data_IF_764985068183
#
_entry.id   IF_764985068183
#
_cell.length_a   1.000
_cell.length_b   1.000
_cell.length_c   1.000
_cell.angle_alpha   90.00
_cell.angle_beta   90.00
_cell.angle_gamma   90.00
#
_symmetry.space_group_name_H-M   'P 1'
#
loop_
_entity.id
_entity.type
_entity.pdbx_description
1 polymer ?
#
# COMPACT_ATOMS: atom_id res chain seq x y z
N UNK A 1 -59.46 26.23 -21.58
CA UNK A 1 -58.41 26.56 -20.94
C UNK A 1 -57.12 26.04 -20.79
N UNK A 2 -56.05 26.67 -21.66
CA UNK A 2 -54.75 25.80 -22.11
C UNK A 2 -53.90 27.13 -20.62
N UNK A 3 -52.67 26.36 -20.85
CA UNK A 3 -51.56 27.27 -19.91
C UNK A 3 -50.46 26.83 -20.10
N UNK A 4 -49.51 27.47 -19.95
CA UNK A 4 -47.79 26.81 -20.51
C UNK A 4 -46.93 26.98 -19.05
N UNK A 5 -46.04 26.10 -18.89
CA UNK A 5 -44.97 25.62 -17.85
C UNK A 5 -43.90 25.68 -18.50
N UNK A 6 -43.00 26.68 -17.63
CA UNK A 6 -41.60 26.80 -17.57
C UNK A 6 -40.85 26.07 -16.27
N UNK A 7 -40.03 25.42 -16.79
CA UNK A 7 -39.52 24.94 -15.77
C UNK A 7 -37.69 24.97 -15.71
N UNK A 8 -37.36 25.51 -14.72
CA UNK A 8 -35.73 25.55 -14.71
C UNK A 8 -34.82 24.59 -13.56
N UNK A 9 -34.37 23.64 -13.92
CA UNK A 9 -34.05 22.42 -13.18
C UNK A 9 -32.41 22.51 -13.20
N UNK A 10 -31.99 22.94 -12.26
CA UNK A 10 -30.58 23.20 -11.63
C UNK A 10 -30.47 21.87 -10.69
N UNK A 11 -28.96 21.69 -9.84
CA UNK A 11 -28.54 20.88 -9.50
C UNK A 11 -29.06 20.63 -8.05
N UNK A 12 -29.20 21.99 -7.04
CA UNK A 12 -30.09 21.99 -6.19
C UNK A 12 -31.04 22.61 -6.12
N UNK A 13 -31.75 22.99 -7.03
CA UNK A 13 -32.95 23.90 -7.45
C UNK A 13 -34.03 23.59 -8.27
N UNK A 14 -35.01 23.66 -8.52
CA UNK A 14 -36.05 23.61 -9.48
C UNK A 14 -37.21 24.92 -9.53
N UNK A 15 -36.74 25.60 -10.26
CA UNK A 15 -37.57 26.82 -10.84
C UNK A 15 -38.70 26.39 -11.67
N UNK A 16 -39.75 27.13 -11.34
CA UNK A 16 -41.15 26.84 -12.02
C UNK A 16 -41.96 28.14 -12.26
N UNK A 17 -42.76 28.20 -13.29
CA UNK A 17 -43.64 30.18 -13.88
C UNK A 17 -44.72 29.08 -14.79
N UNK A 18 -46.27 29.68 -14.72
CA UNK A 18 -46.81 29.05 -15.10
C UNK A 18 -47.27 29.99 -15.81
N UNK A 19 -47.71 30.63 -17.42
CA UNK A 19 -48.36 31.19 -17.76
C UNK A 19 -49.59 30.97 -18.72
N UNK A 20 -50.37 32.56 -18.72
CA UNK A 20 -51.49 31.92 -19.09
C UNK A 20 -51.53 31.92 -21.17
N UNK A 21 -52.35 31.57 -21.90
CA UNK A 21 -52.31 31.65 -23.38
C UNK A 21 -51.85 32.68 -23.78
N UNK A 22 -52.57 34.02 -22.73
CA UNK A 22 -51.79 35.67 -23.45
C UNK A 22 -50.39 35.97 -22.62
N UNK A 23 -49.83 34.98 -22.38
CA UNK A 23 -48.29 35.29 -22.07
C UNK A 23 -48.46 35.45 -20.81
N UNK A 24 -49.31 36.34 -19.86
CA UNK A 24 -49.16 36.82 -18.61
C UNK A 24 -49.32 35.62 -17.42
N UNK A 25 -48.70 35.92 -16.76
CA UNK A 25 -48.33 35.29 -15.09
C UNK A 25 -49.77 34.71 -14.43
N UNK A 26 -49.93 33.13 -14.35
CA UNK A 26 -51.40 32.93 -14.01
C UNK A 26 -51.10 33.29 -12.35
N UNK A 27 -52.79 32.68 -12.27
CA UNK A 27 -52.89 33.15 -10.70
C UNK A 27 -53.69 31.93 -10.08
N UNK A 28 -53.34 31.29 -8.71
CA UNK A 28 -54.53 30.46 -8.37
C UNK A 28 -54.37 30.85 -6.65
N UNK A 29 -55.70 31.06 -6.35
CA UNK A 29 -55.62 31.06 -4.20
C UNK A 29 -55.26 31.99 -4.12
N UNK A 30 -54.92 33.90 -5.08
CA UNK A 30 -54.44 35.07 -5.02
C UNK A 30 -52.98 34.86 -5.03
N UNK A 31 -52.37 33.59 -5.28
CA UNK A 31 -51.04 34.02 -5.76
C UNK A 31 -50.48 33.74 -6.91
N UNK A 32 -49.09 34.06 -7.37
CA UNK A 32 -48.62 34.16 -8.63
C UNK A 32 -48.26 32.79 -8.77
N UNK A 33 -48.48 31.69 -10.27
CA UNK A 33 -47.97 30.69 -9.95
C UNK A 33 -46.17 30.78 -10.40
N UNK A 34 -45.13 31.13 -9.73
CA UNK A 34 -43.88 31.13 -9.78
C UNK A 34 -43.87 30.95 -8.41
N UNK A 35 -42.35 30.15 -8.88
CA UNK A 35 -41.37 29.49 -7.41
C UNK A 35 -40.22 29.15 -7.79
N UNK A 36 -39.42 28.93 -6.54
CA UNK A 36 -38.38 27.60 -6.59
C UNK A 36 -38.27 26.26 -5.45
N UNK A 37 -38.25 25.69 -5.69
CA UNK A 37 -38.02 24.30 -4.73
C UNK A 37 -36.52 24.09 -4.64
N UNK A 38 -36.01 24.26 -3.46
CA UNK A 38 -34.65 23.91 -3.00
C UNK A 38 -34.53 23.12 -2.56
N UNK A 39 -33.14 22.08 -3.04
CA UNK A 39 -33.23 20.92 -2.05
C UNK A 39 -31.64 20.46 -2.23
N UNK A 40 -30.74 19.61 -1.33
CA UNK A 40 -29.61 19.15 -0.99
C UNK A 40 -29.40 18.54 -2.36
N UNK A 41 -27.80 19.01 -2.58
CA UNK A 41 -27.38 18.69 -4.39
C UNK A 41 -27.15 16.95 -3.94
N UNK A 42 -27.35 16.36 -5.34
CA UNK A 42 -27.14 15.05 -5.60
C UNK A 42 -25.85 14.49 -5.04
N UNK A 43 -25.63 13.97 -3.95
CA UNK A 43 -23.62 13.28 -3.42
C UNK A 43 -23.75 11.82 -4.47
N UNK A 44 -22.48 12.10 -4.90
CA UNK A 44 -22.34 10.94 -5.71
C UNK A 44 -21.55 9.92 -5.12
N UNK A 45 -22.18 8.39 -5.56
CA UNK A 45 -21.62 7.03 -4.76
C UNK A 45 -20.50 6.88 -4.75
N UNK A 46 -19.42 7.79 -4.92
CA UNK A 46 -18.06 7.80 -4.26
C UNK A 46 -17.47 7.22 -3.07
N UNK A 47 -17.88 8.09 -1.76
CA UNK A 47 -17.71 7.84 -0.58
C UNK A 47 -18.49 6.31 -0.46
N UNK A 48 -19.61 6.00 -1.03
CA UNK A 48 -20.24 4.74 -0.40
C UNK A 48 -19.81 3.62 -1.10
N UNK A 49 -19.08 3.67 -2.23
CA UNK A 49 -18.10 2.71 -2.92
C UNK A 49 -16.75 2.54 -2.31
N UNK A 50 -16.24 3.28 -1.71
CA UNK A 50 -15.07 3.66 -1.33
C UNK A 50 -15.37 2.50 0.55
N UNK A 51 -16.47 2.65 1.35
CA UNK A 51 -17.11 2.09 2.34
C UNK A 51 -17.54 0.89 2.36
N UNK A 52 -17.96 0.72 1.27
CA UNK A 52 -18.30 -1.30 0.53
C UNK A 52 -16.95 -1.68 0.27
N UNK A 53 -15.82 -1.17 -0.64
CA UNK A 53 -14.92 -2.11 -0.87
C UNK A 53 -14.21 -1.92 0.66
N UNK A 54 -13.90 -1.05 1.49
CA UNK A 54 -13.18 -1.56 2.78
C UNK A 54 -13.56 -1.93 3.49
N UNK A 55 -14.99 -2.30 3.81
CA UNK A 55 -15.64 -3.69 4.38
C UNK A 55 -15.67 -5.06 3.85
N UNK A 56 -16.17 -4.92 2.13
CA UNK A 56 -15.56 -6.62 1.90
C UNK A 56 -13.69 -6.79 1.74
N UNK A 57 -12.95 -5.81 1.99
CA UNK A 57 -11.45 -6.31 2.17
C UNK A 57 -10.84 -6.58 4.09
N UNK A 58 -11.58 -6.10 4.18
CA UNK A 58 -11.69 -6.50 6.16
C UNK A 58 -12.58 -7.80 6.43
N UNK A 59 -13.32 -8.24 5.59
CA UNK A 59 -14.23 -9.30 5.75
C UNK A 59 -13.27 -10.65 5.10
N UNK A 60 -12.97 -10.26 3.84
CA UNK A 60 -11.83 -10.76 3.58
C UNK A 60 -10.45 -11.53 3.85
N UNK A 61 -9.97 -10.42 4.84
CA UNK A 61 -8.44 -10.45 5.39
C UNK A 61 -9.08 -11.37 6.75
N UNK A 62 -9.98 -11.20 7.51
CA UNK A 62 -10.70 -11.75 8.68
C UNK A 62 -10.39 -13.53 7.89
N UNK A 63 -11.66 -13.63 7.15
CA UNK A 63 -11.39 -15.10 6.31
C UNK A 63 -10.05 -15.11 6.29
N UNK A 64 -9.15 -14.80 5.56
CA UNK A 64 -7.58 -15.73 5.04
C UNK A 64 -7.27 -16.05 6.58
N UNK A 65 -7.21 -15.11 7.84
CA UNK A 65 -6.74 -15.23 9.16
C UNK A 65 -7.21 -16.35 9.64
N UNK A 66 -9.10 -17.13 9.34
CA UNK A 66 -9.31 -17.84 10.04
C UNK A 66 -9.16 -19.29 9.71
N UNK A 67 -8.86 -19.53 7.84
CA UNK A 67 -8.29 -20.29 7.47
C UNK A 67 -7.17 -20.82 7.73
N UNK A 68 -6.07 -19.58 8.29
CA UNK A 68 -4.95 -20.18 8.80
C UNK A 68 -5.02 -21.14 10.09
N UNK A 69 -5.45 -20.18 10.91
CA UNK A 69 -6.06 -20.49 12.07
C UNK A 69 -6.81 -21.88 12.23
N UNK A 70 -7.76 -22.42 11.75
CA UNK A 70 -8.33 -23.76 11.30
C UNK A 70 -7.33 -24.75 10.63
N UNK A 71 -6.21 -24.17 9.82
CA UNK A 71 -5.15 -25.35 9.80
C UNK A 71 -4.26 -25.82 10.44
N UNK A 72 -3.70 -24.50 12.22
CA UNK A 72 -3.10 -24.96 12.34
C UNK A 72 -3.96 -25.19 13.96
N UNK A 73 -4.88 -25.40 13.70
CA UNK A 73 -5.86 -25.84 14.97
C UNK A 73 -5.44 -26.90 15.68
N UNK A 74 -5.24 -28.22 15.05
CA UNK A 74 -5.41 -29.35 15.78
C UNK A 74 -3.63 -29.54 16.48
N UNK A 75 -2.74 -28.64 15.62
CA UNK A 75 -1.43 -29.13 15.77
C UNK A 75 -1.19 -28.49 17.45
N UNK A 76 -1.66 -27.13 17.18
CA UNK A 76 -1.23 -26.09 17.88
C UNK A 76 -2.38 -26.62 19.87
N UNK A 77 -3.45 -26.77 19.36
CA UNK A 77 -4.29 -27.37 20.61
C UNK A 77 -3.43 -28.42 21.43
N UNK A 78 -2.66 -29.17 20.69
CA UNK A 78 -2.04 -29.90 21.49
C UNK A 78 -0.63 -29.92 22.35
N UNK A 79 -0.20 -28.37 22.10
CA UNK A 79 0.50 -27.43 22.46
C UNK A 79 0.21 -26.58 24.06
N UNK A 80 -0.78 -25.68 23.10
CA UNK A 80 -1.56 -24.66 23.52
C UNK A 80 -3.05 -24.36 22.95
N UNK A 81 -3.56 -25.24 23.99
CA UNK A 81 -5.47 -24.96 23.61
C UNK A 81 -6.05 -23.65 23.81
N UNK A 82 -5.20 -22.64 24.83
CA UNK A 82 -5.44 -21.29 24.51
C UNK A 82 -4.68 -20.15 24.04
N UNK A 83 -4.29 -20.65 23.08
CA UNK A 83 -3.30 -19.85 22.22
C UNK A 83 -4.38 -18.91 21.28
N UNK A 84 -5.22 -19.43 20.57
CA UNK A 84 -5.56 -18.62 19.67
C UNK A 84 -6.76 -17.99 20.51
N UNK A 85 -7.14 -18.20 21.59
CA UNK A 85 -8.14 -17.42 22.74
C UNK A 85 -7.78 -16.14 23.32
N UNK A 86 -6.00 -16.14 23.43
CA UNK A 86 -5.13 -15.32 23.85
C UNK A 86 -4.98 -14.22 22.84
N UNK A 87 -4.27 -14.99 21.32
CA UNK A 87 -4.51 -13.78 20.45
C UNK A 87 -5.85 -13.82 20.19
N UNK A 88 -6.85 -13.53 20.06
CA UNK A 88 -8.62 -13.37 19.53
C UNK A 88 -8.87 -12.15 21.23
N UNK A 89 -8.61 -12.47 22.28
CA UNK A 89 -8.84 -11.42 23.37
C UNK A 89 -7.85 -10.64 24.23
N UNK A 90 -6.58 -10.58 22.91
CA UNK A 90 -5.63 -9.83 23.37
C UNK A 90 -5.33 -8.40 23.88
N UNK A 91 -6.82 -7.64 23.21
CA UNK A 91 -7.75 -6.12 23.77
C UNK A 91 -8.01 -6.42 25.40
N UNK A 92 -8.48 -7.35 25.62
CA UNK A 92 -9.45 -7.25 26.78
C UNK A 92 -8.13 -6.84 28.19
N UNK A 93 -8.56 -5.70 29.09
CA UNK A 93 -7.40 -5.73 29.69
C UNK A 93 -7.93 -6.70 30.94
N UNK A 94 -6.42 -7.18 32.15
CA UNK A 94 -6.79 -8.30 32.93
C UNK A 94 -7.81 -7.60 34.25
N UNK A 95 -8.28 -5.50 34.30
CA UNK A 95 -9.24 -5.27 34.72
C UNK A 95 -10.66 -5.26 34.37
N UNK A 96 -11.18 -5.94 33.11
CA UNK A 96 -12.16 -5.97 32.73
C UNK A 96 -13.00 -6.93 33.40
N UNK A 97 -13.49 -6.67 34.25
CA UNK A 97 -14.56 -7.64 35.08
C UNK A 97 -15.23 -8.34 34.14
N UNK A 98 -16.13 -7.74 33.04
CA UNK A 98 -17.33 -7.89 32.29
C UNK A 98 -16.53 -9.12 31.19
N UNK A 99 -15.20 -9.25 30.64
CA UNK A 99 -14.65 -9.97 30.09
C UNK A 99 -13.71 -10.91 30.51
N UNK A 100 -13.35 -11.10 31.97
CA UNK A 100 -12.79 -11.90 32.89
C UNK A 100 -12.21 -13.40 32.50
N UNK A 101 -13.84 -13.88 32.18
CA UNK A 101 -13.45 -15.49 31.27
C UNK A 101 -12.66 -15.20 30.54
N UNK A 102 -12.61 -14.16 29.74
CA UNK A 102 -11.75 -14.13 28.46
C UNK A 102 -10.50 -13.90 28.42
N UNK A 103 -9.76 -13.85 29.95
CA UNK A 103 -8.31 -13.79 30.07
C UNK A 103 -7.66 -14.84 30.52
N UNK A 104 -6.51 -15.43 29.59
CA UNK A 104 -6.22 -16.50 29.97
C UNK A 104 -4.87 -16.24 30.06
N UNK A 105 -4.43 -15.49 31.24
CA UNK A 105 -2.90 -14.87 31.94
C UNK A 105 -2.20 -14.41 31.16
N UNK A 106 -1.36 -15.25 30.50
CA UNK A 106 0.14 -14.04 29.57
C UNK A 106 -0.99 -13.85 28.40
N UNK A 107 -0.11 -12.96 27.75
CA UNK A 107 -0.37 -11.93 26.62
C UNK A 107 -0.11 -12.84 25.14
N UNK A 108 0.77 -13.39 25.31
CA UNK A 108 1.32 -14.01 23.98
C UNK A 108 1.28 -15.73 24.13
N UNK A 109 2.08 -15.78 25.48
CA UNK A 109 2.24 -17.44 25.91
C UNK A 109 1.63 -17.26 27.07
N UNK A 110 1.23 -18.36 27.75
CA UNK A 110 0.53 -18.87 29.17
C UNK A 110 1.06 -18.17 30.16
N UNK A 111 2.74 -18.04 30.58
CA UNK A 111 3.30 -17.15 30.96
C UNK A 111 3.87 -15.50 30.58
N UNK A 112 3.81 -14.82 31.39
CA UNK A 112 4.45 -13.40 31.04
C UNK A 112 5.98 -13.16 31.00
N UNK A 113 6.95 -14.44 31.75
CA UNK A 113 8.14 -14.73 31.65
C UNK A 113 8.59 -15.16 30.22
N UNK A 114 8.10 -16.41 29.86
CA UNK A 114 8.04 -16.54 27.92
C UNK A 114 7.71 -15.40 27.45
N UNK A 115 6.49 -14.73 27.70
CA UNK A 115 6.22 -13.20 26.46
C UNK A 115 7.46 -12.81 26.56
N UNK A 116 8.01 -12.32 28.01
CA UNK A 116 9.02 -11.40 27.82
C UNK A 116 10.66 -11.94 27.07
N UNK A 117 10.59 -13.35 26.90
CA UNK A 117 11.83 -14.38 26.76
C UNK A 117 11.52 -14.16 25.39
N UNK A 118 10.53 -14.34 24.87
CA UNK A 118 10.31 -14.37 23.13
C UNK A 118 10.54 -12.78 22.92
N UNK A 119 10.33 -12.01 23.34
CA UNK A 119 10.48 -9.97 22.78
C UNK A 119 12.05 -9.86 22.98
N UNK A 120 12.80 -10.59 23.96
CA UNK A 120 14.19 -10.37 24.60
C UNK A 120 15.00 -11.11 23.05
N UNK A 121 14.26 -12.59 22.51
CA UNK A 121 14.47 -13.02 21.46
C UNK A 121 14.38 -12.33 20.20
N UNK A 122 13.44 -12.09 20.22
CA UNK A 122 13.35 -11.39 18.82
C UNK A 122 12.18 -10.03 19.35
N UNK A 123 13.04 -8.75 18.87
CA UNK A 123 12.76 -7.73 19.15
C UNK A 123 11.55 -7.58 18.02
N UNK A 124 11.50 -7.76 16.76
CA UNK A 124 10.45 -7.54 16.22
C UNK A 124 10.19 -8.47 15.46
N UNK A 125 8.89 -8.93 15.21
CA UNK A 125 8.35 -9.90 13.94
C UNK A 125 9.35 -10.58 12.88
N UNK A 126 10.00 -8.78 12.47
CA UNK A 126 11.22 -9.53 11.22
C UNK A 126 12.23 -10.75 11.82
N UNK A 127 12.47 -10.27 13.09
CA UNK A 127 14.06 -10.95 13.53
C UNK A 127 13.69 -12.85 13.19
N UNK A 128 12.29 -12.70 13.94
CA UNK A 128 11.46 -14.37 14.24
C UNK A 128 11.55 -14.84 12.52
N UNK A 129 11.07 -13.60 11.48
CA UNK A 129 11.07 -14.39 10.24
C UNK A 129 12.28 -14.68 9.73
N UNK A 130 13.04 -13.77 10.06
CA UNK A 130 14.94 -14.47 9.91
C UNK A 130 15.00 -15.32 10.28
N UNK A 131 14.93 -15.46 11.55
CA UNK A 131 15.29 -16.31 12.21
C UNK A 131 14.60 -17.91 11.43
N UNK A 132 13.31 -17.91 11.10
CA UNK A 132 12.52 -19.09 10.94
C UNK A 132 13.56 -19.55 9.18
N UNK A 133 14.03 -18.60 8.04
CA UNK A 133 14.30 -18.37 7.46
C UNK A 133 16.31 -18.78 6.87
N UNK A 134 16.65 -18.76 8.19
CA UNK A 134 18.31 -18.95 8.52
C UNK A 134 18.49 -19.87 9.68
N UNK A 135 18.25 -20.06 10.47
CA UNK A 135 18.43 -21.31 11.20
C UNK A 135 18.05 -22.23 11.02
N UNK A 136 18.64 -23.49 10.82
CA UNK A 136 18.35 -25.05 10.78
C UNK A 136 18.32 -25.33 12.11
N UNK A 137 16.73 -25.06 12.66
CA UNK A 137 16.76 -26.11 14.08
C UNK A 137 15.15 -26.35 14.21
N UNK A 138 14.44 -27.06 14.93
CA UNK A 138 12.95 -27.28 15.55
C UNK A 138 12.85 -25.64 16.00
N UNK A 139 11.95 -25.55 15.40
CA UNK A 139 11.21 -23.66 16.06
C UNK A 139 9.82 -24.29 16.39
N UNK A 140 9.29 -23.67 17.45
CA UNK A 140 8.03 -23.91 18.21
C UNK A 140 6.95 -23.67 17.50
N UNK A 141 5.98 -23.87 17.44
CA UNK A 141 4.56 -24.16 16.48
C UNK A 141 3.75 -22.89 16.60
N UNK A 142 3.49 -22.11 17.81
CA UNK A 142 3.13 -21.14 17.84
C UNK A 142 4.26 -19.88 17.58
N UNK A 143 5.48 -20.05 17.11
CA UNK A 143 6.41 -19.21 16.67
C UNK A 143 6.23 -19.06 15.18
N UNK A 144 6.09 -19.98 14.45
CA UNK A 144 5.90 -20.44 13.03
C UNK A 144 4.81 -19.87 12.94
N UNK A 145 3.46 -20.31 13.61
CA UNK A 145 1.81 -18.98 13.25
C UNK A 145 2.09 -17.97 13.19
N UNK A 146 2.80 -17.50 14.35
CA UNK A 146 2.98 -16.01 14.21
C UNK A 146 3.45 -15.57 13.64
N UNK A 147 4.56 -15.97 12.87
CA UNK A 147 5.23 -15.47 11.39
C UNK A 147 4.37 -15.67 9.88
N UNK A 148 3.72 -16.46 9.96
CA UNK A 148 2.74 -16.81 8.96
C UNK A 148 1.53 -15.63 9.06
N UNK A 149 1.15 -15.99 10.41
CA UNK A 149 -0.06 -14.71 10.70
C UNK A 149 0.20 -13.54 9.89
N UNK A 150 1.65 -12.87 10.24
CA UNK A 150 2.13 -11.48 9.91
C UNK A 150 2.32 -11.60 8.72
N UNK A 151 2.93 -12.84 7.77
CA UNK A 151 2.73 -12.62 6.45
C UNK A 151 1.50 -12.45 5.72
N UNK A 152 0.73 -13.26 6.31
CA UNK A 152 -1.02 -13.59 5.69
C UNK A 152 -1.77 -12.33 5.79
N UNK A 153 -1.50 -11.90 6.98
CA UNK A 153 -2.48 -10.60 7.47
C UNK A 153 -2.10 -9.02 6.45
N UNK A 154 -0.78 -8.95 5.81
CA UNK A 154 -0.08 -8.18 5.47
C UNK A 154 0.79 -8.57 4.36
N UNK A 155 -0.08 -8.95 3.76
CA UNK A 155 0.57 -10.21 2.27
C UNK A 155 1.10 -9.13 1.04
N UNK A 156 1.41 -7.59 1.46
CA UNK A 156 1.76 -6.55 0.06
C UNK A 156 0.63 -6.55 -1.13
N UNK A 157 0.74 -6.02 -1.96
CA UNK A 157 0.08 -5.63 -3.48
C UNK A 157 0.86 -6.61 -4.11
N UNK A 158 -0.26 -7.29 -5.39
CA UNK A 158 -0.49 -8.02 -6.49
C UNK A 158 -0.63 -7.11 -7.93
N UNK A 159 0.59 -6.55 -7.87
CA UNK A 159 0.59 -5.16 -9.38
C UNK A 159 1.63 -5.99 -10.09
N UNK A 160 2.50 -7.06 -9.82
CA UNK A 160 3.49 -7.30 -10.78
C UNK A 160 2.75 -9.06 -11.11
N UNK A 161 2.82 -9.57 -12.28
CA UNK A 161 2.28 -10.74 -13.04
C UNK A 161 3.52 -11.56 -12.46
N UNK A 162 4.50 -10.72 -12.98
CA UNK A 162 6.22 -11.50 -12.87
C UNK A 162 6.14 -12.47 -11.18
N UNK A 163 6.87 -13.31 -12.02
CA UNK A 163 7.55 -14.72 -10.37
C UNK A 163 8.72 -13.74 -9.80
N UNK A 164 8.61 -13.22 -8.57
CA UNK A 164 10.21 -12.69 -8.26
C UNK A 164 10.85 -12.30 -8.53
N UNK A 165 10.64 -11.03 -8.31
CA UNK A 165 11.90 -9.85 -8.29
C UNK A 165 12.81 -10.38 -6.92
N UNK A 166 13.63 -10.99 -7.51
CA UNK A 166 14.95 -10.96 -6.69
C UNK A 166 15.80 -9.93 -6.35
N UNK A 167 16.05 -9.16 -5.44
CA UNK A 167 16.32 -7.46 -4.90
C UNK A 167 17.74 -7.96 -5.45
N UNK A 168 18.59 -9.18 -5.76
CA UNK A 168 19.72 -8.90 -5.93
C UNK A 168 20.13 -8.93 -7.61
N UNK A 169 18.94 -8.95 -8.80
CA UNK A 169 18.75 -8.97 -9.87
C UNK A 169 18.30 -7.28 -10.38
N UNK A 170 18.45 -6.80 -9.73
CA UNK A 170 17.82 -4.99 -9.99
C UNK A 170 19.10 -4.55 -10.23
N UNK A 171 20.34 -4.85 -9.95
CA UNK A 171 21.99 -4.11 -10.72
C UNK A 171 22.52 -5.09 -11.15
N UNK A 172 22.61 -5.50 -12.66
CA UNK A 172 23.55 -6.17 -13.17
C UNK A 172 24.15 -5.39 -14.09
N UNK A 173 25.90 -5.31 -13.38
CA UNK A 173 26.86 -4.49 -13.86
C UNK A 173 27.16 -4.65 -15.26
N UNK A 174 27.37 -5.83 -15.86
CA UNK A 174 27.65 -6.65 -17.20
C UNK A 174 26.51 -6.45 -17.93
N UNK A 175 24.77 -6.40 -17.66
CA UNK A 175 23.71 -5.80 -18.76
C UNK A 175 23.96 -3.98 -18.92
N UNK A 176 24.33 -4.06 -17.80
CA UNK A 176 24.76 -2.22 -18.19
C UNK A 176 25.75 -1.82 -18.89
N UNK A 177 26.78 -2.64 -18.56
CA UNK A 177 28.30 -2.76 -20.00
C UNK A 177 27.92 -3.05 -21.12
N UNK A 178 27.24 -3.92 -21.14
CA UNK A 178 26.61 -4.12 -22.47
C UNK A 178 25.59 -3.51 -23.13
N UNK A 179 24.46 -3.05 -22.35
CA UNK A 179 23.36 -1.79 -22.87
C UNK A 179 24.36 -0.39 -23.48
N UNK A 180 25.37 0.03 -22.37
CA UNK A 180 26.02 1.31 -23.06
C UNK A 180 27.33 0.64 -24.26
N UNK A 181 27.74 -0.10 -24.24
CA UNK A 181 28.58 -0.69 -25.43
C UNK A 181 27.84 -0.65 -26.71
N UNK A 182 26.64 -1.43 -27.17
CA UNK A 182 25.44 -1.14 -28.10
C UNK A 182 25.13 0.10 -28.34
N UNK A 183 25.15 0.93 -26.83
CA UNK A 183 24.60 2.31 -27.23
C UNK A 183 25.89 3.10 -28.46
N UNK A 184 27.05 2.71 -27.63
CA UNK A 184 28.27 3.66 -28.38
C UNK A 184 28.39 2.91 -29.35
N UNK A 185 28.75 1.99 -30.35
CA UNK A 185 28.35 0.95 -31.81
C UNK A 185 27.52 2.08 -32.44
N UNK A 186 26.15 1.65 -31.95
CA UNK A 186 24.49 2.50 -32.85
C UNK A 186 24.96 3.92 -32.64
N UNK A 187 26.12 4.89 -31.95
CA UNK A 187 26.43 6.20 -32.52
C UNK A 187 27.52 6.15 -32.90
N UNK A 188 28.14 5.65 -33.39
CA UNK A 188 29.37 5.57 -34.09
C UNK A 188 30.67 6.02 -32.83
N UNK A 189 30.14 6.04 -31.78
CA UNK A 189 31.48 6.58 -30.35
C UNK A 189 32.35 5.10 -30.33
N UNK A 190 33.71 5.90 -30.63
CA UNK A 190 34.74 5.28 -30.08
C UNK A 190 34.97 5.16 -28.71
N UNK A 191 34.68 3.83 -27.89
CA UNK A 191 35.18 4.16 -26.21
C UNK A 191 35.67 2.39 -25.57
N UNK A 192 36.88 2.68 -25.23
CA UNK A 192 37.94 1.53 -24.15
C UNK A 192 37.42 1.93 -22.83
N UNK A 193 36.72 1.21 -22.25
CA UNK A 193 37.21 0.82 -20.50
C UNK A 193 38.01 -0.26 -20.74
N UNK A 194 39.22 0.37 -20.27
CA UNK A 194 40.35 -0.74 -20.19
C UNK A 194 40.60 -0.90 -18.67
N UNK A 195 39.62 -0.27 -17.98
CA UNK A 195 39.85 -1.20 -16.47
C UNK A 195 38.36 -0.59 -15.82
N UNK A 196 37.73 -1.45 -14.74
CA UNK A 196 36.15 -1.06 -14.17
C UNK A 196 36.57 0.25 -13.30
N UNK A 197 37.70 0.05 -12.68
CA UNK A 197 37.85 1.27 -11.95
C UNK A 197 37.92 2.66 -12.77
N UNK A 198 38.34 3.31 -13.80
CA UNK A 198 38.04 4.17 -14.65
C UNK A 198 36.18 4.46 -14.71
N UNK A 199 35.51 3.45 -14.85
CA UNK A 199 34.38 4.05 -15.05
C UNK A 199 33.83 3.95 -13.62
N UNK A 200 33.78 4.13 -12.27
CA UNK A 200 33.54 4.15 -11.23
C UNK A 200 33.78 5.56 -10.85
N UNK A 201 35.32 6.36 -11.35
CA UNK A 201 36.10 7.60 -11.38
C UNK A 201 34.86 8.28 -12.38
N UNK A 202 34.99 8.18 -13.55
CA UNK A 202 33.62 9.04 -14.21
C UNK A 202 31.99 9.29 -13.44
N UNK A 203 32.07 8.36 -13.06
CA UNK A 203 30.69 8.23 -12.19
C UNK A 203 30.53 9.36 -10.96
N UNK A 204 31.65 9.29 -10.37
CA UNK A 204 31.74 9.72 -9.31
C UNK A 204 32.03 10.83 -9.72
N UNK A 205 32.98 11.10 -10.79
CA UNK A 205 33.20 12.98 -11.00
C UNK A 205 31.98 13.56 -11.50
N UNK A 206 31.01 12.75 -12.42
CA UNK A 206 30.09 13.54 -13.01
C UNK A 206 28.49 14.02 -11.77
N UNK A 207 28.73 13.07 -10.56
CA UNK A 207 28.14 13.21 -9.47
C UNK A 207 28.57 14.83 -8.44
N UNK A 208 29.80 15.17 -8.67
CA UNK A 208 29.73 16.41 -8.51
C UNK A 208 29.91 17.49 -8.57
N UNK A 209 29.18 18.92 -8.34
CA UNK A 209 29.23 20.26 -9.03
C UNK A 209 30.60 20.98 -9.41
N UNK A 210 31.00 20.67 -11.28
CA UNK A 210 31.78 21.28 -10.90
C UNK A 210 33.16 21.90 -10.29
N UNK A 211 33.83 21.26 -9.87
CA UNK A 211 35.04 22.08 -9.56
C UNK A 211 36.04 21.06 -10.54
N UNK A 212 36.82 21.94 -11.09
CA UNK A 212 38.18 21.84 -12.50
C UNK A 212 39.39 21.27 -12.26
N UNK A 213 39.56 20.98 -11.23
CA UNK A 213 40.85 20.51 -10.39
C UNK A 213 40.79 18.66 -9.98
N UNK A 214 39.54 18.17 -10.33
CA UNK A 214 39.53 16.45 -9.53
C UNK A 214 39.30 16.00 -10.89
N UNK A 215 39.18 15.68 -12.09
CA UNK A 215 39.07 15.14 -13.48
C UNK A 215 39.64 15.74 -14.14
N UNK A 216 41.24 14.89 -14.13
CA UNK A 216 42.27 14.95 -15.36
C UNK A 216 41.84 14.75 -17.03
N UNK A 217 40.56 13.95 -16.89
CA UNK A 217 40.00 13.50 -18.33
C UNK A 217 38.50 14.25 -18.42
N UNK A 218 38.72 15.10 -17.73
CA UNK A 218 36.63 15.84 -17.54
C UNK A 218 36.85 16.79 -19.25
N UNK A 219 38.09 16.99 -19.61
CA UNK A 219 38.01 17.71 -21.34
C UNK A 219 37.91 16.19 -22.28
N UNK A 220 38.54 15.11 -21.95
CA UNK A 220 37.95 14.63 -23.28
C UNK A 220 36.71 13.67 -23.04
N UNK A 221 36.03 13.53 -22.49
CA UNK A 221 34.52 13.42 -22.28
C UNK A 221 34.05 14.36 -23.32
N UNK A 222 33.51 13.55 -24.71
CA UNK A 222 32.61 14.39 -25.49
C UNK A 222 31.50 15.13 -24.91
N UNK A 223 30.96 16.50 -25.39
CA UNK A 223 29.86 17.09 -25.33
C UNK A 223 28.92 16.94 -24.97
N UNK A 224 28.26 15.70 -26.05
CA UNK A 224 26.97 15.03 -25.97
C UNK A 224 26.56 14.25 -24.97
N UNK A 225 27.57 13.64 -23.77
CA UNK A 225 27.97 13.01 -23.17
C UNK A 225 27.19 13.04 -21.69
N UNK A 226 28.14 14.69 -21.70
CA UNK A 226 28.00 15.42 -20.76
C UNK A 226 26.73 16.19 -20.45
N UNK A 227 26.01 16.12 -22.00
CA UNK A 227 24.54 16.91 -21.79
C UNK A 227 23.49 15.42 -20.80
N UNK A 228 23.39 14.43 -21.75
CA UNK A 228 23.26 13.43 -21.73
C UNK A 228 22.89 13.31 -19.77
N UNK A 229 23.66 13.60 -19.22
CA UNK A 229 23.70 12.94 -18.01
C UNK A 229 23.55 14.18 -16.54
N UNK A 230 22.97 15.92 -17.21
CA UNK A 230 22.40 16.57 -16.79
C UNK A 230 20.86 16.85 -16.97
N UNK A 231 20.45 15.76 -17.44
CA UNK A 231 18.83 15.59 -17.67
C UNK A 231 18.45 14.00 -16.54
N UNK A 232 19.27 13.61 -15.59
CA UNK A 232 18.93 12.74 -14.69
C UNK A 232 19.36 13.19 -13.16
#
# INVERSE_FOLDING_TARGET
MGYSVGLDIGTGSVGWAVLTEEGKLARAKGKNLIGVRLFETAQTAAERRGNRTTRRRLSRRKWRLRLLEELFSSEINKVDQNFFARLKFSYVHPKDEANQANYYGGYLFPTQEETKAFHEKYHTIYHLRYALMTEDRKFDLREIYLAMHHIVKYRGHFLNFQAKMSIGNTYQPEELQSAIQNYAEAKGLTWSLDTPTALTDVLVCLKKPRQKNYCPNFLLIPRKIKMLFRLF
#
